data_IF_686491027141
#
_entry.id   IF_686491027141
#
_cell.length_a   1.000
_cell.length_b   1.000
_cell.length_c   1.000
_cell.angle_alpha   90.00
_cell.angle_beta   90.00
_cell.angle_gamma   90.00
#
_symmetry.space_group_name_H-M   'P 1'
#
loop_
_entity.id
_entity.type
_entity.pdbx_description
1 polymer ?
#
# COMPACT_ATOMS: atom_id res chain seq x y z
N UNK A 1 -43.02 -11.19 -10.06
CA UNK A 1 -42.42 -9.81 -9.95
C UNK A 1 -40.86 -9.72 -9.80
N UNK A 2 -40.17 -9.44 -10.62
CA UNK A 2 -38.56 -9.33 -10.32
C UNK A 2 -37.84 -8.75 -9.33
N UNK A 3 -36.89 -9.21 -8.21
CA UNK A 3 -35.93 -8.61 -7.66
C UNK A 3 -35.06 -8.10 -8.14
N UNK A 4 -34.89 -6.44 -7.99
CA UNK A 4 -33.60 -5.46 -8.89
C UNK A 4 -32.56 -6.05 -7.58
N UNK A 5 -31.27 -6.08 -8.31
CA UNK A 5 -30.19 -6.41 -7.75
C UNK A 5 -29.34 -5.26 -7.02
N UNK A 6 -29.50 -4.52 -6.21
CA UNK A 6 -28.59 -3.01 -5.83
C UNK A 6 -27.30 -3.93 -5.63
N UNK A 7 -26.24 -3.09 -5.79
CA UNK A 7 -24.50 -3.27 -6.24
C UNK A 7 -24.26 -2.25 -4.38
N UNK A 8 -23.34 -2.98 -4.30
CA UNK A 8 -22.54 -3.05 -2.84
C UNK A 8 -21.86 -1.38 -3.28
N UNK A 9 -22.34 -0.28 -2.81
CA UNK A 9 -21.53 1.21 -2.86
C UNK A 9 -21.97 1.94 -1.32
N UNK A 10 -22.15 1.42 -0.15
CA UNK A 10 -22.73 1.97 0.74
C UNK A 10 -21.64 0.91 2.31
N UNK A 11 -20.83 1.66 2.30
CA UNK A 11 -19.77 1.32 3.91
C UNK A 11 -18.94 2.74 2.97
N UNK A 12 -18.80 3.61 4.16
CA UNK A 12 -18.51 4.19 5.07
C UNK A 12 -19.26 5.52 5.54
N UNK A 13 -20.48 5.49 5.86
CA UNK A 13 -20.51 7.07 6.95
C UNK A 13 -21.27 6.91 7.88
N UNK A 14 -20.20 6.80 8.80
CA UNK A 14 -20.60 6.93 10.36
C UNK A 14 -19.33 7.23 10.98
N UNK A 15 -18.95 8.56 10.99
CA UNK A 15 -18.32 8.97 12.61
C UNK A 15 -18.62 10.49 12.33
N UNK A 16 -20.05 10.54 12.84
CA UNK A 16 -20.72 12.11 13.10
C UNK A 16 -20.67 12.42 14.63
N UNK A 17 -19.27 12.84 14.96
CA UNK A 17 -19.20 13.92 15.98
C UNK A 17 -18.78 14.76 16.28
N UNK A 18 -20.02 16.15 16.41
CA UNK A 18 -19.93 17.38 16.63
C UNK A 18 -18.61 17.71 17.29
N UNK A 19 -17.84 18.41 16.64
CA UNK A 19 -17.41 19.88 16.93
C UNK A 19 -17.14 21.44 15.99
N UNK A 20 -17.96 22.17 17.07
CA UNK A 20 -18.62 23.66 16.15
C UNK A 20 -17.41 24.03 15.15
N UNK A 21 -17.36 24.34 13.81
CA UNK A 21 -16.48 25.66 13.04
C UNK A 21 -16.90 27.05 13.57
N UNK A 22 -15.82 27.76 14.02
CA UNK A 22 -15.93 29.40 13.97
C UNK A 22 -15.75 29.54 12.48
N UNK A 23 -16.84 31.00 12.35
CA UNK A 23 -16.21 31.59 11.05
C UNK A 23 -14.98 32.87 11.11
N UNK A 24 -13.72 32.11 11.18
CA UNK A 24 -12.68 32.93 10.76
C UNK A 24 -11.96 32.11 9.94
N UNK A 25 -12.11 31.25 9.05
CA UNK A 25 -11.24 31.08 7.93
C UNK A 25 -10.10 31.82 7.10
N UNK A 26 -9.47 32.33 7.76
CA UNK A 26 -8.65 33.36 7.36
C UNK A 26 -7.31 32.56 5.83
N UNK A 27 -8.03 32.53 5.14
CA UNK A 27 -7.31 31.90 3.90
C UNK A 27 -6.48 32.72 3.17
N UNK A 28 -4.65 32.21 3.97
CA UNK A 28 -3.72 31.80 3.15
C UNK A 28 -3.84 30.46 2.79
N UNK A 29 -3.87 30.11 1.90
CA UNK A 29 -3.88 29.51 0.97
C UNK A 29 -2.62 29.01 0.40
N UNK A 30 -2.03 28.15 1.78
CA UNK A 30 -0.98 27.49 1.11
C UNK A 30 -1.69 25.91 0.46
N UNK A 31 -1.12 25.90 -0.77
CA UNK A 31 -1.74 25.13 -2.34
C UNK A 31 -0.40 24.04 -2.30
N UNK A 32 -0.27 23.67 -0.54
CA UNK A 32 0.66 22.13 -0.51
C UNK A 32 -1.07 21.34 -0.09
N UNK A 33 -0.29 19.81 -0.35
CA UNK A 33 -1.13 19.00 0.08
C UNK A 33 -1.69 19.34 2.07
N UNK A 34 -3.13 19.08 1.92
CA UNK A 34 -3.44 19.21 3.12
C UNK A 34 -2.43 18.67 4.66
N UNK A 35 -1.94 18.91 5.45
CA UNK A 35 -1.40 18.54 6.45
C UNK A 35 -1.80 17.30 7.53
N UNK A 36 -3.10 17.06 7.22
CA UNK A 36 -3.95 15.77 7.66
C UNK A 36 -3.76 14.62 6.89
N UNK A 37 -3.81 14.88 5.41
CA UNK A 37 -3.83 14.14 4.25
C UNK A 37 -2.14 13.77 4.20
N UNK A 38 -1.25 14.35 4.41
CA UNK A 38 -0.25 13.83 4.97
C UNK A 38 0.69 12.78 5.88
N UNK A 39 -0.40 13.28 6.97
CA UNK A 39 -0.29 12.85 8.21
C UNK A 39 -0.85 11.64 8.01
N UNK A 40 -1.82 11.29 7.69
CA UNK A 40 -2.68 9.69 7.28
C UNK A 40 -1.64 8.74 5.98
N UNK A 41 -0.83 9.39 5.16
CA UNK A 41 -0.29 9.18 4.13
C UNK A 41 1.17 8.36 5.00
N UNK A 42 1.48 9.03 5.86
CA UNK A 42 2.90 9.18 6.68
C UNK A 42 2.97 7.29 7.92
N UNK A 43 1.33 7.82 8.77
CA UNK A 43 1.08 6.56 9.32
C UNK A 43 0.82 5.03 8.79
N UNK A 44 0.05 5.33 7.09
CA UNK A 44 -0.02 4.16 6.66
C UNK A 44 1.24 3.37 5.96
N UNK A 45 2.18 4.79 5.73
CA UNK A 45 3.21 3.77 4.94
C UNK A 45 3.93 3.49 6.45
N UNK A 46 4.31 4.06 7.40
CA UNK A 46 4.70 3.21 8.22
C UNK A 46 3.88 2.44 9.09
N UNK A 47 2.96 1.93 8.90
CA UNK A 47 2.26 0.82 9.10
C UNK A 47 2.94 -0.68 7.87
N UNK A 48 3.18 0.13 6.79
CA UNK A 48 3.36 -1.08 5.87
C UNK A 48 4.90 -1.15 6.13
N UNK A 49 5.37 -0.67 6.22
CA UNK A 49 7.36 -0.51 6.96
C UNK A 49 7.18 -1.83 7.51
N UNK A 50 6.34 -1.48 8.78
CA UNK A 50 6.42 -2.72 9.99
C UNK A 50 5.74 -4.06 9.58
N UNK A 51 4.84 -4.35 8.59
CA UNK A 51 4.88 -4.99 8.23
C UNK A 51 5.27 -6.08 7.25
N UNK A 52 6.29 -5.03 6.41
CA UNK A 52 7.28 -5.66 5.52
C UNK A 52 8.21 -5.96 5.96
N UNK A 53 8.89 -5.10 7.49
CA UNK A 53 9.68 -6.32 8.75
C UNK A 53 9.16 -7.46 9.30
N UNK A 54 7.85 -7.11 9.53
CA UNK A 54 7.52 -8.42 10.24
C UNK A 54 7.35 -9.75 9.22
N UNK A 55 6.91 -9.67 7.83
CA UNK A 55 7.20 -10.56 6.74
C UNK A 55 8.24 -10.65 6.83
N UNK A 56 9.60 -10.19 6.40
CA UNK A 56 11.03 -10.50 6.97
C UNK A 56 11.63 -11.56 8.12
N UNK A 57 10.58 -11.30 9.28
CA UNK A 57 11.40 -12.27 9.98
C UNK A 57 10.48 -13.62 10.04
N UNK A 58 9.49 -13.33 9.82
CA UNK A 58 8.52 -14.99 9.60
C UNK A 58 9.16 -15.63 8.49
N UNK A 59 9.77 -14.90 7.59
CA UNK A 59 10.69 -16.23 6.78
C UNK A 59 11.95 -16.33 6.87
N UNK A 60 12.51 -15.91 7.88
CA UNK A 60 13.63 -16.24 8.62
C UNK A 60 13.75 -17.11 9.15
N UNK A 61 12.23 -17.34 9.97
CA UNK A 61 11.71 -18.24 10.75
C UNK A 61 11.17 -19.60 10.27
N UNK A 62 11.17 -19.37 8.73
CA UNK A 62 10.41 -20.04 8.09
C UNK A 62 8.66 -20.29 8.13
N UNK A 63 8.21 -19.25 8.69
CA UNK A 63 6.72 -19.46 8.41
C UNK A 63 6.71 -18.55 7.20
N UNK A 64 6.51 -19.03 6.21
CA UNK A 64 6.10 -18.81 4.92
C UNK A 64 5.38 -18.16 4.50
N UNK A 65 3.71 -19.03 4.91
CA UNK A 65 2.79 -18.16 4.80
C UNK A 65 2.48 -17.22 5.68
N UNK A 66 2.79 -16.60 6.42
CA UNK A 66 2.73 -15.82 7.01
C UNK A 66 3.29 -14.92 6.61
N UNK A 67 4.92 -14.92 6.58
CA UNK A 67 5.44 -13.81 5.53
C UNK A 67 4.72 -13.36 4.25
N UNK A 68 4.06 -14.37 3.53
CA UNK A 68 3.24 -13.52 2.36
C UNK A 68 2.35 -12.98 2.95
N UNK A 69 1.93 -13.07 3.73
CA UNK A 69 0.27 -12.44 4.37
C UNK A 69 0.96 -11.15 4.74
N UNK A 70 1.50 -11.33 5.81
CA UNK A 70 2.62 -9.92 5.93
C UNK A 70 2.76 -9.12 4.59
N UNK A 71 3.67 -9.52 3.62
CA UNK A 71 3.83 -8.64 2.38
C UNK A 71 2.80 -8.58 1.61
N UNK A 72 1.77 -9.19 1.16
CA UNK A 72 0.77 -9.11 0.69
C UNK A 72 -0.16 -7.76 1.31
N UNK A 73 -0.14 -7.84 2.25
CA UNK A 73 -1.31 -6.62 3.35
C UNK A 73 0.08 -4.99 2.74
N UNK A 74 1.76 -5.54 3.28
CA UNK A 74 2.00 -4.22 2.99
C UNK A 74 2.35 -3.68 1.44
N UNK A 75 2.04 -4.18 0.67
CA UNK A 75 2.02 -4.23 -1.24
C UNK A 75 0.72 -3.38 -1.13
N UNK A 76 -0.49 -3.88 -0.73
CA UNK A 76 -1.88 -3.07 -0.71
C UNK A 76 -1.47 -1.75 -0.17
N UNK A 77 -0.49 -1.42 1.18
CA UNK A 77 -0.80 -0.25 1.49
C UNK A 77 -0.11 0.56 0.70
N UNK A 78 0.97 0.04 -0.06
CA UNK A 78 2.30 1.08 -0.67
C UNK A 78 1.47 1.01 -2.31
N UNK A 79 0.50 0.66 -2.34
CA UNK A 79 -0.28 0.70 -3.84
C UNK A 79 -1.36 1.84 -3.68
N UNK A 80 -1.82 2.04 -2.57
CA UNK A 80 -2.81 3.00 -1.94
C UNK A 80 -1.86 3.96 -1.71
N UNK A 81 -0.96 4.17 -1.17
CA UNK A 81 -0.70 5.47 -0.77
C UNK A 81 0.55 6.00 -2.02
N UNK A 82 0.82 5.40 -3.13
CA UNK A 82 1.73 5.38 -4.19
C UNK A 82 2.89 5.22 -3.76
N UNK A 83 3.57 4.37 -3.09
CA UNK A 83 4.90 4.57 -2.64
C UNK A 83 5.53 3.58 -3.28
N UNK A 84 6.04 3.40 -4.87
CA UNK A 84 6.54 2.59 -5.85
C UNK A 84 7.79 2.25 -5.08
N UNK A 85 8.59 2.18 -4.20
CA UNK A 85 9.57 1.98 -4.00
C UNK A 85 9.41 0.86 -2.90
N UNK A 86 8.43 1.20 -1.75
CA UNK A 86 7.55 0.33 -0.99
C UNK A 86 6.85 -1.04 -1.58
N UNK A 87 6.32 -0.52 -2.64
CA UNK A 87 5.36 -2.02 -3.85
C UNK A 87 6.64 -2.21 -4.17
N UNK A 88 8.08 -2.30 -5.10
CA UNK A 88 8.87 -2.97 -5.56
C UNK A 88 9.38 -3.82 -4.88
N UNK A 89 9.69 -3.71 -3.25
CA UNK A 89 10.30 -4.03 -2.54
C UNK A 89 9.30 -5.48 -1.80
N UNK A 90 7.77 -5.06 -1.55
CA UNK A 90 7.20 -6.08 -1.15
C UNK A 90 6.93 -7.10 -2.25
N UNK A 91 7.01 -6.45 -3.83
CA UNK A 91 7.35 -7.40 -4.70
C UNK A 91 7.66 -8.59 -4.69
N UNK A 92 9.78 -7.61 -4.64
CA UNK A 92 10.66 -8.70 -4.44
C UNK A 92 10.65 -10.10 -3.77
N UNK A 93 10.55 -9.54 -2.30
CA UNK A 93 10.09 -10.21 -0.90
C UNK A 93 9.37 -11.35 -1.51
N UNK A 94 7.78 -11.32 -1.85
CA UNK A 94 6.79 -12.05 -2.75
C UNK A 94 7.54 -12.97 -3.37
N UNK A 95 8.03 -12.63 -4.36
CA UNK A 95 8.74 -13.04 -5.57
C UNK A 95 10.03 -14.39 -4.94
N UNK A 96 10.71 -13.97 -4.18
CA UNK A 96 11.92 -14.93 -3.37
C UNK A 96 10.93 -15.60 -2.63
N UNK A 97 9.62 -15.50 -1.98
CA UNK A 97 9.22 -16.18 -1.29
C UNK A 97 8.28 -17.98 -1.67
N UNK A 98 7.58 -17.01 -3.33
CA UNK A 98 7.45 -18.14 -4.08
C UNK A 98 8.38 -19.05 -4.87
N UNK A 99 9.30 -18.27 -4.80
CA UNK A 99 10.92 -19.44 -5.96
C UNK A 99 11.00 -20.23 -4.33
N UNK A 100 11.18 -20.10 -3.23
CA UNK A 100 11.70 -20.99 -1.52
C UNK A 100 10.11 -21.81 -1.53
N UNK A 101 8.83 -21.49 -2.00
CA UNK A 101 8.20 -22.47 -2.02
C UNK A 101 8.13 -23.73 -3.18
N UNK A 102 8.42 -22.82 -4.44
CA UNK A 102 8.81 -24.19 -5.74
C UNK A 102 7.29 -23.65 -6.51
N UNK A 103 6.58 -22.41 -6.60
CA UNK A 103 5.91 -22.09 -6.84
C UNK A 103 6.26 -20.78 -8.15
N UNK A 104 7.02 -21.58 -9.06
CA UNK A 104 7.66 -20.56 -10.07
C UNK A 104 6.74 -19.77 -10.89
N UNK A 105 6.08 -19.89 -11.01
CA UNK A 105 4.99 -19.05 -12.08
C UNK A 105 4.63 -18.02 -11.07
N UNK A 106 3.93 -18.04 -9.76
CA UNK A 106 3.94 -16.53 -9.45
C UNK A 106 5.26 -16.04 -8.82
N UNK A 107 6.32 -16.97 -8.55
CA UNK A 107 7.37 -15.63 -8.49
C UNK A 107 7.62 -15.19 -9.68
N UNK A 108 7.73 -15.74 -10.81
CA UNK A 108 8.23 -14.77 -11.90
C UNK A 108 7.24 -14.07 -12.23
N UNK A 109 5.63 -14.11 -12.22
CA UNK A 109 4.71 -12.90 -12.28
C UNK A 109 5.14 -11.65 -10.64
N UNK A 110 5.90 -12.08 -10.16
CA UNK A 110 6.25 -11.22 -8.61
C UNK A 110 6.84 -10.17 -8.94
N UNK A 111 8.32 -10.97 -9.77
CA UNK A 111 9.32 -10.18 -9.86
C UNK A 111 8.88 -9.28 -11.19
N UNK A 112 8.43 -9.89 -12.52
CA UNK A 112 8.04 -9.16 -13.39
C UNK A 112 7.51 -7.82 -12.95
N UNK A 113 6.53 -7.57 -11.84
CA UNK A 113 5.85 -6.51 -11.32
C UNK A 113 7.08 -5.88 -10.97
N UNK A 114 7.91 -6.16 -9.83
CA UNK A 114 8.77 -5.61 -9.26
C UNK A 114 9.62 -5.19 -10.56
N UNK A 115 10.16 -5.51 -11.52
CA UNK A 115 11.03 -5.15 -12.93
C UNK A 115 9.86 -3.85 -13.28
N UNK A 116 8.85 -4.05 -13.55
CA UNK A 116 8.05 -2.49 -13.91
C UNK A 116 8.23 -1.92 -13.33
N UNK A 117 7.94 -1.59 -11.88
CA UNK A 117 8.53 -0.78 -10.73
C UNK A 117 9.87 0.16 -11.12
N UNK A 118 10.73 -0.94 -11.14
CA UNK A 118 11.99 -0.57 -11.31
C UNK A 118 12.26 0.40 -12.15
N UNK A 119 12.15 0.22 -13.26
CA UNK A 119 11.95 1.01 -15.06
C UNK A 119 11.42 2.28 -14.43
N UNK A 120 10.05 2.22 -13.75
CA UNK A 120 9.46 3.50 -13.55
C UNK A 120 10.03 4.40 -13.01
N UNK A 121 11.09 3.59 -11.69
CA UNK A 121 11.74 4.41 -10.89
C UNK A 121 13.02 5.26 -11.38
N UNK A 122 13.59 4.15 -12.42
CA UNK A 122 14.91 4.56 -13.06
C UNK A 122 14.52 5.48 -14.47
N UNK A 123 13.57 5.65 -14.92
CA UNK A 123 12.94 5.82 -16.11
C UNK A 123 13.24 7.89 -15.58
N UNK A 124 12.52 7.87 -14.38
CA UNK A 124 12.08 9.50 -13.31
C UNK A 124 13.30 9.83 -13.27
N UNK A 125 14.79 9.30 -12.36
CA UNK A 125 15.88 9.76 -12.51
C UNK A 125 16.55 10.17 -13.94
N UNK A 126 16.43 9.68 -14.96
CA UNK A 126 17.05 10.23 -16.15
C UNK A 126 16.05 11.43 -16.74
N UNK A 127 15.04 12.14 -16.28
CA UNK A 127 14.39 13.09 -16.80
C UNK A 127 14.64 14.41 -16.12
N UNK A 128 15.49 14.50 -15.15
CA UNK A 128 15.70 15.94 -14.51
C UNK A 128 17.02 16.17 -14.67
#
# INVERSE_FOLDING_TARGET
MRLPKMGLAALIALIATVVEMPPSLNLKANWGVPKVLAQTTAERKAQADRLLEQGIQQFQTSQFRAALQSWEQALTIYREIKDRKGEGTALGNLGIAYDSLGDYQKAIDYQQQRLAIAREIGDHQGEG
#
